data_IF_589118948762
#
_entry.id   IF_589118948762
#
_cell.length_a   1.000
_cell.length_b   1.000
_cell.length_c   1.000
_cell.angle_alpha   90.00
_cell.angle_beta   90.00
_cell.angle_gamma   90.00
#
_symmetry.space_group_name_H-M   'P 1'
#
loop_
_entity.id
_entity.type
_entity.pdbx_description
1 polymer ?
#
# COMPACT_ATOMS: atom_id res chain seq x y z
N UNK A 1 -18.17 -16.56 -22.77
CA UNK A 1 -17.59 -15.48 -22.41
C UNK A 1 -15.74 -15.77 -22.43
N UNK A 2 -15.40 -15.58 -23.29
CA UNK A 2 -13.64 -15.42 -22.90
C UNK A 2 -12.69 -14.70 -22.25
N UNK A 3 -12.74 -15.16 -20.88
CA UNK A 3 -11.49 -13.83 -20.00
C UNK A 3 -10.34 -13.70 -21.05
N UNK A 4 -10.20 -12.19 -21.46
CA UNK A 4 -8.93 -11.55 -21.55
C UNK A 4 -8.08 -11.03 -20.95
N UNK A 5 -7.05 -11.36 -20.55
CA UNK A 5 -6.35 -11.16 -20.04
C UNK A 5 -5.73 -10.27 -20.35
N UNK A 6 -5.89 -8.61 -19.86
CA UNK A 6 -4.83 -7.68 -20.58
C UNK A 6 -3.96 -7.34 -19.76
N UNK A 7 -2.14 -7.76 -20.61
CA UNK A 7 -1.58 -7.37 -19.56
C UNK A 7 -0.18 -6.25 -20.21
N UNK A 8 -0.66 -5.46 -19.70
CA UNK A 8 0.02 -3.67 -19.69
C UNK A 8 1.88 -3.74 -19.06
N UNK A 9 2.41 -3.89 -19.95
CA UNK A 9 3.71 -4.08 -20.00
C UNK A 9 4.06 -2.26 -19.68
N UNK A 10 4.52 -1.92 -18.65
CA UNK A 10 5.25 -0.43 -18.67
C UNK A 10 7.20 -0.93 -18.79
N UNK A 11 7.47 -0.44 -19.62
CA UNK A 11 8.97 0.17 -20.22
C UNK A 11 9.86 0.62 -19.34
N UNK A 12 10.69 0.40 -19.07
CA UNK A 12 11.85 0.63 -18.08
C UNK A 12 12.27 2.26 -18.50
N UNK A 13 11.60 3.22 -17.56
CA UNK A 13 11.89 4.34 -17.55
C UNK A 13 11.90 5.22 -16.97
N UNK A 14 13.14 6.10 -16.28
CA UNK A 14 13.33 6.23 -14.75
C UNK A 14 12.24 7.62 -14.34
N UNK A 15 11.72 7.98 -15.01
CA UNK A 15 10.94 9.10 -14.68
C UNK A 15 9.56 8.81 -15.55
N UNK A 16 9.09 7.85 -15.23
CA UNK A 16 7.23 8.20 -16.01
C UNK A 16 6.37 8.80 -14.73
N UNK A 17 6.22 9.97 -15.24
CA UNK A 17 5.52 11.11 -14.35
C UNK A 17 3.91 10.85 -15.15
N UNK A 18 3.17 9.78 -14.44
CA UNK A 18 1.68 9.47 -14.68
C UNK A 18 0.84 9.27 -13.74
N UNK A 19 -0.42 9.78 -13.67
CA UNK A 19 -1.30 9.41 -12.61
C UNK A 19 -1.89 8.47 -13.33
N UNK A 20 -2.07 6.90 -12.92
CA UNK A 20 -2.97 5.81 -13.80
C UNK A 20 -4.02 5.77 -12.83
N UNK A 21 -4.93 5.34 -13.89
CA UNK A 21 -6.40 4.95 -12.98
C UNK A 21 -6.86 3.55 -13.85
N UNK A 22 -7.25 2.35 -13.24
CA UNK A 22 -7.42 1.75 -13.65
C UNK A 22 -9.21 0.98 -13.24
N UNK A 23 -10.29 1.43 -14.29
CA UNK A 23 -11.38 1.82 -13.71
C UNK A 23 -12.24 0.40 -13.53
N UNK A 24 -13.31 0.80 -13.19
CA UNK A 24 -14.01 -0.38 -12.43
C UNK A 24 -14.15 -1.38 -14.11
N UNK A 25 -14.74 -0.90 -14.67
CA UNK A 25 -15.22 -1.78 -16.02
C UNK A 25 -14.20 -2.43 -17.03
N UNK A 26 -12.66 -2.31 -15.92
CA UNK A 26 -11.83 -3.21 -16.62
C UNK A 26 -11.39 -4.09 -15.92
N UNK A 27 -12.39 -5.81 -15.27
CA UNK A 27 -11.43 -6.66 -14.37
C UNK A 27 -10.63 -7.05 -15.12
N UNK A 28 -9.77 -8.26 -14.18
CA UNK A 28 -8.72 -9.03 -15.08
C UNK A 28 -7.58 -8.50 -15.89
N UNK A 29 -6.92 -6.66 -15.41
CA UNK A 29 -6.34 -6.39 -15.64
C UNK A 29 -4.62 -6.88 -14.96
N UNK A 30 -3.62 -7.39 -15.56
CA UNK A 30 -2.75 -7.56 -15.09
C UNK A 30 -1.46 -6.29 -15.40
N UNK A 31 -1.07 -5.44 -14.58
CA UNK A 31 0.37 -4.39 -14.68
C UNK A 31 1.56 -5.02 -14.68
N UNK A 32 2.28 -5.32 -15.05
CA UNK A 32 3.41 -5.73 -15.26
C UNK A 32 4.40 -5.17 -15.54
N UNK A 33 5.81 -4.69 -14.69
CA UNK A 33 6.93 -4.36 -14.83
C UNK A 33 7.85 -5.19 -15.33
N UNK A 34 9.44 -4.80 -15.58
CA UNK A 34 10.18 -5.83 -15.72
C UNK A 34 10.94 -6.32 -14.55
N UNK A 35 11.37 -5.16 -13.35
CA UNK A 35 11.53 -5.12 -12.52
C UNK A 35 11.37 -3.76 -11.87
N UNK A 36 11.55 -3.79 -9.96
CA UNK A 36 10.67 -2.93 -9.24
C UNK A 36 11.73 -1.63 -9.71
N UNK A 37 12.92 -2.10 -9.36
CA UNK A 37 14.18 -1.87 -9.39
C UNK A 37 14.49 -0.40 -11.01
N UNK A 38 13.71 -1.30 -11.43
CA UNK A 38 14.15 -0.07 -13.10
C UNK A 38 12.19 0.15 -14.00
N UNK A 39 11.35 -0.11 -13.31
CA UNK A 39 9.99 -0.17 -13.36
C UNK A 39 9.52 1.17 -12.08
N UNK A 40 8.68 2.75 -12.60
CA UNK A 40 8.32 3.45 -11.95
C UNK A 40 7.15 4.11 -12.47
N UNK A 41 5.74 4.06 -11.13
CA UNK A 41 4.91 4.53 -11.84
C UNK A 41 5.09 5.88 -10.39
N UNK A 42 5.38 7.27 -10.71
CA UNK A 42 5.82 8.69 -9.68
C UNK A 42 4.88 9.44 -10.14
N UNK A 43 4.28 10.11 -9.31
CA UNK A 43 3.69 11.33 -9.07
C UNK A 43 4.30 12.17 -7.61
N UNK A 44 3.65 13.28 -7.61
CA UNK A 44 4.10 14.33 -6.60
C UNK A 44 2.27 15.17 -5.74
N UNK A 45 1.41 14.65 -6.17
CA UNK A 45 0.17 15.12 -5.66
C UNK A 45 -0.10 15.08 -4.28
N UNK A 46 -0.43 15.81 -3.52
CA UNK A 46 -0.85 15.83 -2.32
C UNK A 46 -1.64 16.48 -1.49
N UNK A 47 -1.91 16.37 -0.43
CA UNK A 47 -3.40 17.33 0.47
C UNK A 47 -4.60 16.37 0.42
N UNK A 48 -5.05 15.93 -1.00
CA UNK A 48 -6.24 15.31 -0.53
C UNK A 48 -6.04 13.72 -1.27
N UNK A 49 -7.12 13.30 -0.03
CA UNK A 49 -6.27 11.65 -0.44
C UNK A 49 -7.15 10.88 -1.59
N UNK A 50 -7.69 11.73 -1.76
CA UNK A 50 -8.66 11.05 -3.25
C UNK A 50 -7.84 11.01 -4.18
N UNK A 51 -7.24 12.58 -4.38
CA UNK A 51 -6.57 12.80 -5.84
C UNK A 51 -5.25 13.11 -5.59
N UNK A 52 -4.56 12.32 -4.72
CA UNK A 52 -3.46 12.62 -4.49
C UNK A 52 -2.73 11.14 -5.19
N UNK A 53 -3.54 10.00 -5.09
CA UNK A 53 -2.80 8.87 -5.45
C UNK A 53 -2.19 8.95 -6.74
N UNK A 54 -1.07 8.42 -6.95
CA UNK A 54 -0.39 7.85 -7.99
C UNK A 54 -0.47 6.93 -8.76
N UNK A 55 -1.09 5.56 -8.68
CA UNK A 55 -1.93 4.84 -8.99
C UNK A 55 -3.34 4.33 -8.09
N UNK A 56 -4.27 4.34 -9.00
CA UNK A 56 -5.85 3.86 -8.36
C UNK A 56 -6.33 3.12 -9.01
N UNK A 57 -6.94 1.80 -8.04
CA UNK A 57 -7.21 0.27 -9.00
C UNK A 57 -8.70 0.67 -8.42
N UNK A 58 -9.59 0.56 -9.08
CA UNK A 58 -11.10 0.45 -9.01
C UNK A 58 -11.32 -1.51 -9.38
N UNK A 59 -10.50 -1.87 -10.19
CA UNK A 59 -10.97 -2.70 -11.32
C UNK A 59 -10.63 -4.08 -10.44
N UNK A 60 -11.53 -5.38 -10.09
CA UNK A 60 -11.61 -6.45 -9.65
C UNK A 60 -10.82 -7.12 -10.21
N UNK A 61 -10.21 -8.62 -9.37
CA UNK A 61 -9.32 -9.50 -9.96
C UNK A 61 -8.07 -9.01 -10.71
N UNK A 62 -7.66 -7.75 -10.50
CA UNK A 62 -6.33 -6.98 -10.62
C UNK A 62 -5.24 -7.86 -9.87
N UNK A 63 -4.29 -7.52 -11.11
CA UNK A 63 -2.77 -7.87 -10.51
C UNK A 63 -1.39 -6.58 -11.10
N UNK A 64 -0.61 -6.28 -10.04
CA UNK A 64 0.41 -5.98 -10.35
C UNK A 64 1.34 -6.17 -9.90
N UNK A 65 2.79 -6.38 -10.55
CA UNK A 65 3.82 -6.96 -10.23
C UNK A 65 5.22 -6.35 -10.76
N UNK A 66 6.01 -6.36 -9.87
CA UNK A 66 7.97 -6.05 -10.29
C UNK A 66 7.67 -4.72 -10.52
N UNK A 67 7.17 -3.70 -10.52
CA UNK A 67 7.20 -1.96 -10.47
C UNK A 67 6.99 -1.43 -8.93
N UNK A 68 7.82 -0.38 -9.16
CA UNK A 68 7.80 0.64 -8.13
C UNK A 68 6.84 1.66 -8.35
N UNK A 69 5.69 2.44 -7.37
CA UNK A 69 4.65 3.06 -7.28
C UNK A 69 5.18 4.17 -6.02
N UNK A 70 5.17 5.22 -6.24
CA UNK A 70 5.89 6.21 -5.99
C UNK A 70 5.03 7.92 -5.69
N UNK A 71 4.84 8.42 -4.33
CA UNK A 71 4.55 9.75 -4.61
C UNK A 71 5.50 10.72 -3.60
N UNK A 72 6.12 11.56 -4.67
CA UNK A 72 7.03 12.32 -4.22
C UNK A 72 6.47 13.68 -3.47
N UNK A 73 5.18 14.02 -3.00
CA UNK A 73 5.11 14.81 -2.34
C UNK A 73 5.63 15.37 -1.04
N UNK A 74 6.20 14.65 -0.33
CA UNK A 74 7.06 14.77 0.73
C UNK A 74 6.23 14.77 2.09
N UNK A 75 6.83 16.11 2.43
CA UNK A 75 5.79 15.63 4.29
C UNK A 75 4.85 16.78 4.34
N UNK A 76 4.89 17.61 3.16
CA UNK A 76 3.91 18.73 3.61
C UNK A 76 2.04 18.27 3.97
N UNK A 77 2.20 17.10 3.35
CA UNK A 77 0.70 16.51 4.14
C UNK A 77 -0.10 15.04 3.32
N UNK A 78 -0.83 14.58 3.05
CA UNK A 78 -1.00 13.46 2.59
C UNK A 78 -0.75 13.40 1.47
N UNK A 79 -0.21 12.30 0.80
CA UNK A 79 0.15 11.78 -0.44
C UNK A 79 0.22 10.42 -0.77
N UNK A 80 -0.28 10.02 -1.10
CA UNK A 80 -1.43 8.46 -1.69
C UNK A 80 -0.12 8.10 -3.10
N UNK A 81 0.84 6.77 -2.43
CA UNK A 81 1.20 6.24 -3.87
C UNK A 81 0.28 5.41 -4.39
N UNK A 82 -0.43 4.63 -3.70
CA UNK A 82 -1.35 3.76 -4.34
C UNK A 82 -2.54 3.59 -3.59
N UNK A 83 -3.89 3.67 -3.89
CA UNK A 83 -5.26 3.64 -3.73
C UNK A 83 -5.70 2.38 -4.28
N UNK A 84 -6.25 1.52 -3.33
CA UNK A 84 -6.53 0.06 -3.91
C UNK A 84 -8.23 -0.03 -3.06
N UNK A 85 -9.00 0.12 -4.49
CA UNK A 85 -10.35 0.23 -3.84
C UNK A 85 -11.72 -0.40 -4.72
N UNK A 86 -10.75 -2.46 -4.42
CA UNK A 86 -11.34 -3.73 -5.64
C UNK A 86 -11.13 -4.47 -4.87
N UNK A 87 -11.91 -5.35 -5.43
CA UNK A 87 -12.45 -6.83 -4.76
C UNK A 87 -11.09 -7.87 -5.28
N UNK A 88 -10.46 -8.98 -4.57
CA UNK A 88 -9.44 -10.04 -5.30
C UNK A 88 -8.57 -9.25 -6.12
N UNK A 89 -7.77 -8.20 -5.34
CA UNK A 89 -6.84 -7.04 -6.02
C UNK A 89 -5.08 -8.01 -5.22
N UNK A 90 -4.38 -8.20 -6.40
CA UNK A 90 -3.41 -8.90 -5.63
C UNK A 90 -1.44 -8.14 -6.38
N UNK A 91 -0.71 -7.73 -5.57
CA UNK A 91 0.21 -7.05 -5.51
C UNK A 91 1.71 -8.12 -5.12
N UNK A 92 2.65 -8.47 -6.13
CA UNK A 92 3.64 -9.16 -5.72
C UNK A 92 5.10 -8.63 -6.13
N UNK A 93 5.81 -8.67 -5.21
CA UNK A 93 7.38 -7.83 -5.63
C UNK A 93 6.92 -6.22 -6.42
N UNK A 94 5.75 -5.81 -5.50
CA UNK A 94 6.24 -4.16 -5.64
C UNK A 94 6.64 -3.30 -4.79
N UNK A 95 7.23 -2.36 -4.79
CA UNK A 95 7.94 -1.19 -4.25
C UNK A 95 6.55 0.04 -4.06
N UNK A 96 6.23 0.67 -3.30
CA UNK A 96 5.47 1.64 -2.43
C UNK A 96 5.82 2.39 -1.86
N UNK A 97 6.16 3.49 -1.50
CA UNK A 97 6.64 4.57 -1.10
C UNK A 97 6.09 5.87 -1.15
N UNK A 98 5.57 6.71 -0.25
CA UNK A 98 5.61 7.92 0.15
C UNK A 98 6.11 8.21 1.37
N UNK A 99 5.21 9.40 2.11
CA UNK A 99 5.55 10.05 3.32
C UNK A 99 4.19 9.68 4.45
N UNK A 100 3.25 10.71 3.91
CA UNK A 100 1.88 10.25 5.04
C UNK A 100 0.97 9.24 3.83
N UNK A 101 0.37 8.40 4.30
CA UNK A 101 -1.11 8.31 3.06
C UNK A 101 -0.41 7.40 2.24
N UNK A 102 1.27 6.72 2.47
CA UNK A 102 1.39 5.63 1.61
C UNK A 102 0.27 4.94 0.81
N UNK A 103 0.21 3.74 0.90
CA UNK A 103 -0.94 2.93 0.43
C UNK A 103 -2.45 3.20 1.29
N UNK A 104 -3.32 3.89 0.59
CA UNK A 104 -4.81 3.38 0.91
C UNK A 104 -5.35 2.49 0.49
N UNK A 105 -5.29 1.39 1.44
CA UNK A 105 -5.93 0.13 1.29
C UNK A 105 -7.32 0.27 1.47
N UNK A 106 -7.81 1.23 0.80
CA UNK A 106 -9.49 1.94 0.93
C UNK A 106 -11.10 0.68 1.16
N UNK A 107 -10.85 -0.24 0.14
CA UNK A 107 -12.06 -1.11 0.25
C UNK A 107 -11.65 -2.15 -0.10
N UNK A 108 -12.47 -3.45 0.10
CA UNK A 108 -12.29 -4.90 -0.92
C UNK A 108 -11.62 -6.11 -0.08
N UNK A 109 -10.85 -6.76 -1.27
CA UNK A 109 -10.12 -8.03 -0.30
C UNK A 109 -8.52 -7.54 -1.47
N UNK A 110 -7.66 -7.58 -0.34
CA UNK A 110 -6.48 -7.49 -1.26
C UNK A 110 -5.37 -8.62 -0.63
N UNK A 111 -4.25 -8.79 -1.74
CA UNK A 111 -3.05 -9.58 -1.27
C UNK A 111 -1.96 -9.01 -1.87
N UNK A 112 -0.79 -9.08 -0.66
CA UNK A 112 0.32 -8.01 -0.81
C UNK A 112 1.32 -9.24 -0.53
N UNK A 113 2.06 -9.42 -1.80
CA UNK A 113 3.48 -10.64 -1.12
C UNK A 113 4.82 -9.90 -1.69
N UNK A 114 5.36 -10.41 -0.94
CA UNK A 114 7.43 -10.13 -0.89
C UNK A 114 6.71 -8.24 -1.67
N UNK A 115 6.00 -7.77 -0.92
CA UNK A 115 5.89 -6.45 -1.56
C UNK A 115 6.79 -5.16 0.08
N UNK A 116 7.49 -4.38 -0.78
CA UNK A 116 8.10 -3.18 0.08
C UNK A 116 7.27 -1.69 0.57
N UNK A 117 6.75 -1.45 1.47
CA UNK A 117 6.09 -0.61 1.31
C UNK A 117 6.72 0.19 2.65
N UNK A 118 6.80 1.79 2.15
CA UNK A 118 7.36 2.92 2.82
C UNK A 118 6.89 4.22 3.09
N UNK A 119 6.76 4.65 4.01
CA UNK A 119 6.34 6.17 5.19
C UNK A 119 6.42 6.22 6.15
N UNK A 120 5.34 7.55 6.87
CA UNK A 120 6.39 8.19 7.98
C UNK A 120 4.80 8.16 9.10
N UNK A 121 3.54 8.48 8.53
CA UNK A 121 2.67 8.33 9.15
C UNK A 121 1.24 8.09 8.47
N UNK A 122 1.05 7.38 9.30
CA UNK A 122 -0.68 6.40 8.62
C UNK A 122 -0.20 6.15 7.37
N UNK A 123 0.76 5.31 7.16
CA UNK A 123 1.38 5.18 5.47
C UNK A 123 0.63 4.22 5.01
N UNK A 124 -0.16 3.04 5.69
CA UNK A 124 -1.33 1.89 5.55
C UNK A 124 -2.38 2.58 6.45
N UNK A 125 -3.33 2.94 5.47
CA UNK A 125 -4.57 3.38 6.04
C UNK A 125 -6.03 2.80 5.05
N UNK A 126 -6.91 2.68 5.43
CA UNK A 126 -8.52 1.84 5.04
C UNK A 126 -9.20 0.99 5.70
N UNK A 127 -10.08 0.61 4.82
CA UNK A 127 -10.86 -0.60 5.32
C UNK A 127 -10.83 -1.37 4.83
N UNK A 128 -9.94 -2.22 4.14
CA UNK A 128 -9.73 -3.19 3.36
C UNK A 128 -9.72 -4.47 4.03
N UNK A 129 -10.11 -5.49 3.38
CA UNK A 129 -9.68 -6.84 4.01
C UNK A 129 -8.41 -7.64 3.68
N UNK A 130 -7.18 -7.23 3.65
CA UNK A 130 -6.17 -7.56 3.37
C UNK A 130 -4.98 -8.25 3.63
N UNK A 131 -4.32 -9.43 3.35
CA UNK A 131 -3.46 -10.13 3.08
C UNK A 131 -1.84 -9.49 2.96
N UNK A 132 -0.69 -9.50 3.97
CA UNK A 132 0.41 -8.95 3.57
C UNK A 132 1.33 -9.97 3.73
N UNK A 133 2.26 -10.74 3.12
CA UNK A 133 3.24 -11.47 3.13
C UNK A 133 4.25 -11.40 2.83
N UNK A 134 5.00 -11.66 3.27
CA UNK A 134 6.75 -11.61 3.31
C UNK A 134 7.63 -12.93 3.65
N UNK A 135 8.37 -13.64 2.76
CA UNK A 135 9.50 -14.20 2.19
C UNK A 135 10.37 -14.58 3.49
N UNK A 136 10.07 -15.68 3.87
CA UNK A 136 10.94 -16.39 4.92
C UNK A 136 12.30 -16.21 5.11
N UNK A 137 12.68 -15.86 4.07
CA UNK A 137 14.59 -15.82 3.51
C UNK A 137 14.93 -14.33 4.02
N UNK A 138 14.36 -13.50 4.46
CA UNK A 138 14.56 -12.17 5.14
C UNK A 138 15.27 -12.54 6.59
N UNK A 139 15.31 -13.88 7.11
CA UNK A 139 15.74 -13.87 8.01
C UNK A 139 17.15 -14.03 8.60
N UNK A 140 17.86 -14.96 7.39
CA UNK A 140 19.11 -15.90 7.26
C UNK A 140 20.06 -14.93 7.30
N UNK A 141 20.45 -13.78 6.74
CA UNK A 141 21.41 -13.25 6.04
C UNK A 141 22.21 -12.07 6.85
N UNK A 142 22.36 -12.11 8.44
CA UNK A 142 23.18 -11.64 8.95
C UNK A 142 23.44 -10.25 9.12
N UNK A 143 23.05 -9.41 8.68
CA UNK A 143 22.81 -7.87 8.83
C UNK A 143 21.48 -7.33 8.29
N UNK A 144 21.06 -7.53 10.12
CA UNK A 144 19.66 -6.51 10.20
C UNK A 144 19.66 -5.17 9.42
N UNK A 145 18.60 -5.23 8.43
CA UNK A 145 18.28 -3.97 7.88
C UNK A 145 17.02 -3.57 8.91
N UNK A 146 17.51 -2.97 9.42
CA UNK A 146 16.47 -2.31 10.35
C UNK A 146 15.36 -2.07 9.64
N UNK A 147 13.93 -2.88 10.91
CA UNK A 147 12.67 -2.92 10.39
C UNK A 147 11.67 -3.34 11.66
N UNK A 148 11.92 -3.00 12.71
CA UNK A 148 11.57 -3.84 14.10
C UNK A 148 11.19 -2.44 14.56
N UNK A 149 9.77 -2.15 14.43
CA UNK A 149 8.97 -1.22 15.03
C UNK A 149 7.29 -1.28 15.12
N UNK A 150 6.88 -2.04 15.78
CA UNK A 150 6.00 -2.25 16.50
C UNK A 150 5.34 -1.69 17.30
N UNK A 151 4.32 -0.39 16.81
CA UNK A 151 3.33 0.32 17.56
C UNK A 151 2.35 0.32 16.91
N UNK A 152 1.24 -0.36 16.89
CA UNK A 152 0.11 -0.26 17.10
C UNK A 152 -0.80 0.16 18.64
N UNK A 153 -1.17 1.49 18.52
CA UNK A 153 -2.72 1.14 19.20
C UNK A 153 -3.57 2.33 18.03
N UNK A 154 -4.83 1.39 17.92
CA UNK A 154 -5.89 1.54 17.78
C UNK A 154 -6.72 3.21 17.51
N UNK A 155 -7.23 3.12 16.34
CA UNK A 155 -8.19 4.37 16.18
C UNK A 155 -9.37 4.25 17.39
N UNK A 156 -9.67 5.60 18.00
CA UNK A 156 -10.57 6.25 17.51
C UNK A 156 -10.72 7.36 17.40
N UNK A 157 -11.34 7.85 16.18
CA UNK A 157 -11.68 9.31 15.64
C UNK A 157 -11.23 10.17 16.84
N UNK A 158 -10.54 11.17 15.97
CA UNK A 158 -10.79 12.72 16.28
C UNK A 158 -9.94 12.87 17.97
N UNK A 159 -9.01 13.88 18.02
CA UNK A 159 -9.48 14.73 18.68
C UNK A 159 -7.49 15.88 18.19
N UNK A 160 -7.91 17.20 18.04
CA UNK A 160 -6.63 17.97 18.37
C UNK A 160 -5.51 18.01 18.24
N UNK A 161 -4.30 17.94 17.18
CA UNK A 161 -3.19 18.13 17.97
C UNK A 161 -2.21 19.29 17.01
N UNK A 162 -2.26 20.41 17.04
CA UNK A 162 -1.67 21.32 16.16
C UNK A 162 -0.47 21.23 16.79
N UNK A 163 0.60 21.14 16.36
CA UNK A 163 2.31 21.87 16.18
C UNK A 163 2.49 21.69 14.47
N UNK A 164 3.01 22.83 14.18
CA UNK A 164 3.71 23.91 14.76
C UNK A 164 5.23 23.64 14.92
N UNK A 165 5.90 23.90 13.81
CA UNK A 165 6.97 24.96 13.73
C UNK A 165 7.90 23.75 14.63
N UNK A 166 9.10 23.16 13.74
CA UNK A 166 10.27 22.73 14.21
C UNK A 166 10.75 21.63 13.37
N UNK A 167 11.75 21.43 11.99
CA UNK A 167 12.01 20.83 11.41
C UNK A 167 12.70 19.52 11.79
N UNK A 168 11.95 18.53 12.42
CA UNK A 168 12.17 17.44 12.98
C UNK A 168 11.58 16.26 11.85
N UNK A 169 12.84 15.65 11.10
CA UNK A 169 12.42 14.33 9.85
C UNK A 169 12.16 13.47 10.82
N UNK A 170 10.69 12.87 10.87
CA UNK A 170 10.46 11.85 11.48
C UNK A 170 10.81 10.69 10.81
N UNK A 171 11.06 9.50 11.50
CA UNK A 171 12.11 8.50 11.21
C UNK A 171 11.31 7.71 10.12
N UNK A 172 11.88 7.43 9.20
CA UNK A 172 10.75 6.47 7.71
C UNK A 172 10.33 5.21 8.40
N UNK A 173 9.19 4.40 8.67
CA UNK A 173 8.67 3.67 9.17
C UNK A 173 8.68 2.45 7.84
N UNK A 174 9.07 1.29 8.71
CA UNK A 174 9.15 0.36 7.44
C UNK A 174 7.96 -0.64 8.50
N UNK A 175 7.63 -1.32 7.67
CA UNK A 175 6.21 -2.72 8.16
C UNK A 175 6.53 -3.87 7.38
N UNK A 176 6.68 -5.03 7.87
CA UNK A 176 5.90 -6.52 7.67
C UNK A 176 5.06 -6.55 8.07
N UNK A 177 3.95 -6.61 7.72
CA UNK A 177 2.96 -7.20 8.87
C UNK A 177 2.85 -8.66 7.92
N UNK A 178 1.81 -9.43 8.76
CA UNK A 178 0.99 -10.33 8.43
C UNK A 178 -0.06 -9.95 9.04
N UNK A 179 -0.45 -9.20 8.70
CA UNK A 179 -2.28 -9.00 8.64
C UNK A 179 -3.23 -10.51 8.67
N UNK A 180 -3.36 -11.14 9.94
CA UNK A 180 -4.72 -11.86 9.91
C UNK A 180 -5.65 -11.56 10.01
N UNK A 181 -6.29 -10.81 9.60
CA UNK A 181 -7.56 -10.19 9.48
C UNK A 181 -8.87 -11.05 9.37
N UNK A 182 -8.94 -12.38 10.28
CA UNK A 182 -10.02 -13.09 10.99
C UNK A 182 -10.05 -13.09 12.19
N UNK A 183 -9.87 -12.18 12.89
CA UNK A 183 -10.58 -12.66 14.16
C UNK A 183 -12.01 -12.71 14.15
N UNK A 184 -12.97 -13.53 13.60
CA UNK A 184 -14.65 -13.90 14.31
C UNK A 184 -14.07 -13.37 15.66
N UNK A 185 -14.80 -12.53 16.28
CA UNK A 185 -14.88 -12.85 17.66
C UNK A 185 -15.81 -13.99 18.38
N UNK A 186 -15.50 -14.96 19.13
CA UNK A 186 -16.65 -16.51 19.32
C UNK A 186 -17.09 -15.19 20.75
N UNK A 187 -18.81 -15.13 20.66
CA UNK A 187 -19.55 -14.81 21.31
C UNK A 187 -19.25 -16.23 22.62
N UNK A 188 -18.80 -15.05 23.59
CA UNK A 188 -18.73 -16.25 25.05
C UNK A 188 -20.08 -15.97 25.78
N UNK A 189 -20.36 -17.23 25.69
CA UNK A 189 -21.45 -18.03 26.61
C UNK A 189 -21.19 -18.16 27.79
N UNK A 190 -21.65 -17.64 28.55
CA UNK A 190 -21.70 -18.56 30.03
C UNK A 190 -20.64 -18.26 31.01
N UNK A 191 -21.67 -18.34 32.43
CA UNK A 191 -21.67 -18.22 33.65
C UNK A 191 -20.99 -17.59 34.31
N UNK A 192 -20.55 -16.75 35.32
CA UNK A 192 -19.93 -17.46 36.96
C UNK A 192 -20.97 -17.48 38.26
N UNK A 193 -20.86 -18.46 38.55
CA UNK A 193 -21.38 -18.76 39.71
C UNK A 193 -21.26 -17.52 40.77
#
# INVERSE_FOLDING_TARGET
MLLKYIVLRISDFIDNREKVVIPAEKPYITLSGTQASNTFLIWSDGEDILESPTLTIFASDFVCRFLTIQNKFGTAGRAVALRVAADKAAFYGCVITSYQDTLLDDNGNHYFKNCYIEGATDFICGSASSLYEVPHFWEDHGELILGLSLLIPSSPMSSHLKDGTNGEIQPKKILYIMVNTNVMVPEQTGNKE
#
